data_IF_335840828616
#
_entry.id   IF_335840828616
#
_cell.length_a   1.000
_cell.length_b   1.000
_cell.length_c   1.000
_cell.angle_alpha   90.00
_cell.angle_beta   90.00
_cell.angle_gamma   90.00
#
_symmetry.space_group_name_H-M   'P 1'
#
loop_
_entity.id
_entity.type
_entity.pdbx_description
1 polymer ?
#
# COMPACT_ATOMS: atom_id res chain seq x y z
N UNK A 1 -34.59 12.81 23.75
CA UNK A 1 -34.12 12.96 22.50
C UNK A 1 -32.76 13.71 22.03
N UNK A 2 -32.48 14.44 23.10
CA UNK A 2 -30.65 14.78 23.12
C UNK A 2 -29.91 13.66 23.56
N UNK A 3 -30.07 13.13 24.87
CA UNK A 3 -29.47 11.82 24.75
C UNK A 3 -29.24 10.82 23.62
N UNK A 4 -29.91 10.62 22.63
CA UNK A 4 -29.14 9.87 21.72
C UNK A 4 -28.55 10.22 20.97
N UNK A 5 -28.72 11.27 20.50
CA UNK A 5 -27.67 11.89 19.55
C UNK A 5 -26.23 11.75 20.20
N UNK A 6 -25.67 11.91 21.35
CA UNK A 6 -24.32 11.77 22.19
C UNK A 6 -24.04 10.67 21.70
N UNK A 7 -25.20 9.03 21.68
CA UNK A 7 -24.44 8.01 21.72
C UNK A 7 -24.05 7.46 20.32
N UNK A 8 -24.68 7.99 19.16
CA UNK A 8 -24.95 8.54 17.94
C UNK A 8 -23.52 8.61 17.18
N UNK A 9 -23.15 9.95 18.29
CA UNK A 9 -21.88 10.34 17.75
C UNK A 9 -20.67 9.51 18.47
N UNK A 10 -20.66 8.86 19.67
CA UNK A 10 -19.86 7.41 20.20
C UNK A 10 -20.27 6.39 19.35
N UNK A 11 -21.42 6.53 18.63
CA UNK A 11 -21.04 5.01 17.48
C UNK A 11 -20.76 5.34 16.23
N UNK A 12 -20.83 6.78 15.78
CA UNK A 12 -20.34 7.20 14.51
C UNK A 12 -18.78 6.62 14.00
N UNK A 13 -18.48 6.17 14.64
CA UNK A 13 -16.99 5.02 13.83
C UNK A 13 -17.80 4.27 12.84
N UNK A 14 -19.14 4.57 12.04
CA UNK A 14 -19.66 4.13 10.82
C UNK A 14 -18.23 3.70 9.96
N UNK A 15 -18.10 2.12 9.60
CA UNK A 15 -17.09 1.67 8.61
C UNK A 15 -17.67 2.07 7.45
N UNK A 16 -18.97 2.63 6.88
CA UNK A 16 -19.05 3.23 5.68
C UNK A 16 -18.57 4.22 5.41
N UNK A 17 -18.66 5.68 6.31
CA UNK A 17 -18.43 6.42 6.14
C UNK A 17 -16.27 6.59 5.73
N UNK A 18 -16.23 5.84 6.99
CA UNK A 18 -14.90 5.64 6.61
C UNK A 18 -14.12 4.80 5.23
N UNK A 19 -15.08 4.21 5.16
CA UNK A 19 -14.84 3.67 3.79
C UNK A 19 -14.48 4.27 2.39
N UNK A 20 -15.61 5.34 3.00
CA UNK A 20 -15.96 6.90 1.94
C UNK A 20 -14.50 7.50 1.64
N UNK A 21 -14.40 8.01 3.14
CA UNK A 21 -13.27 8.94 3.04
C UNK A 21 -12.03 8.29 2.89
N UNK A 22 -11.48 6.22 2.46
CA UNK A 22 -10.27 6.22 2.42
C UNK A 22 -10.48 5.93 0.81
N UNK A 23 -11.57 5.95 -0.03
CA UNK A 23 -12.07 5.56 -1.29
C UNK A 23 -11.48 6.99 -2.02
N UNK A 24 -12.24 8.03 -1.02
CA UNK A 24 -11.58 9.52 -1.57
C UNK A 24 -10.49 10.25 -1.58
N UNK A 25 -9.57 9.05 -0.69
CA UNK A 25 -8.09 8.83 -0.51
C UNK A 25 -7.26 8.62 -2.03
N UNK A 26 -7.84 7.30 -2.23
CA UNK A 26 -7.72 6.35 -3.53
C UNK A 26 -7.49 6.86 -4.66
N UNK A 27 -9.04 7.29 -4.36
CA UNK A 27 -9.16 8.21 -5.86
C UNK A 27 -8.06 9.65 -6.21
N UNK A 28 -7.65 10.29 -4.60
CA UNK A 28 -6.81 11.31 -4.93
C UNK A 28 -5.41 11.53 -5.11
N UNK A 29 -4.92 10.01 -4.82
CA UNK A 29 -3.69 9.31 -4.73
C UNK A 29 -3.10 9.18 -6.24
N UNK A 30 -4.63 8.36 -7.02
CA UNK A 30 -4.33 8.28 -8.53
C UNK A 30 -4.44 9.32 -9.28
N UNK A 31 -5.65 9.94 -9.13
CA UNK A 31 -5.90 11.37 -9.80
C UNK A 31 -5.01 12.48 -9.83
N UNK A 32 -4.34 12.88 -8.92
CA UNK A 32 -3.54 13.93 -8.63
C UNK A 32 -2.17 14.25 -9.54
N UNK A 33 -1.82 14.91 -9.87
CA UNK A 33 -0.50 15.11 -10.62
C UNK A 33 0.86 15.92 -9.82
N UNK A 34 0.30 16.50 -8.09
CA UNK A 34 1.55 17.03 -7.20
C UNK A 34 1.79 15.64 -6.15
N UNK A 35 3.08 16.00 -6.28
CA UNK A 35 3.63 14.90 -5.47
C UNK A 35 3.46 15.31 -4.05
N UNK A 36 3.04 16.37 -3.34
CA UNK A 36 2.76 17.18 -2.05
C UNK A 36 1.60 16.53 -1.82
N UNK A 37 0.65 16.56 -2.52
CA UNK A 37 -0.94 16.17 -2.48
C UNK A 37 -0.64 14.70 -2.31
N UNK A 38 -0.29 13.82 -3.05
CA UNK A 38 0.06 12.72 -2.88
C UNK A 38 0.73 12.10 -1.48
N UNK A 39 1.80 12.71 -0.69
CA UNK A 39 2.60 12.58 0.52
C UNK A 39 1.40 12.96 1.42
N UNK A 40 0.36 13.59 1.50
CA UNK A 40 -0.46 14.40 2.42
C UNK A 40 -1.35 12.85 2.37
N UNK A 41 -2.14 12.86 1.44
CA UNK A 41 -2.72 11.71 1.30
C UNK A 41 -2.24 10.47 1.58
N UNK A 42 -1.08 9.91 1.45
CA UNK A 42 -0.44 8.97 2.37
C UNK A 42 -0.18 8.93 3.14
N UNK A 43 -0.04 10.05 4.22
CA UNK A 43 0.06 10.50 5.85
C UNK A 43 -1.38 10.61 6.15
N UNK A 44 -2.16 10.79 5.70
CA UNK A 44 -4.00 10.73 6.15
C UNK A 44 -4.42 9.23 6.19
N UNK A 45 -3.63 8.45 4.85
CA UNK A 45 -4.34 6.82 4.75
C UNK A 45 -3.40 5.98 5.95
N UNK A 46 -1.99 6.52 6.27
CA UNK A 46 -1.41 6.05 6.99
C UNK A 46 -1.74 6.04 8.82
N UNK A 47 -2.93 7.55 8.95
CA UNK A 47 -3.31 7.68 10.09
C UNK A 47 -4.97 6.86 10.34
N UNK A 48 -5.79 6.52 9.08
CA UNK A 48 -6.73 5.92 8.92
C UNK A 48 -6.36 4.19 9.41
N UNK A 49 -5.08 3.76 8.65
CA UNK A 49 -4.45 2.74 8.97
C UNK A 49 -4.61 2.18 10.37
N UNK A 50 -3.93 2.98 11.48
CA UNK A 50 -3.70 2.62 12.62
C UNK A 50 -5.07 2.86 13.71
N UNK A 51 -5.83 3.47 12.72
CA UNK A 51 -7.40 3.56 13.82
C UNK A 51 -8.51 2.35 13.03
N UNK A 52 -8.48 1.75 11.72
CA UNK A 52 -9.73 1.44 10.78
C UNK A 52 -8.76 0.15 9.90
N UNK A 53 -7.51 -0.76 10.35
CA UNK A 53 -6.89 -1.24 9.61
C UNK A 53 -8.10 -2.21 8.52
N UNK A 54 -8.98 -2.48 9.23
CA UNK A 54 -9.85 -3.59 8.10
C UNK A 54 -10.39 -3.04 6.89
N UNK A 55 -10.66 -1.45 7.09
CA UNK A 55 -10.99 -0.99 6.10
C UNK A 55 -10.08 -0.89 4.97
N UNK A 56 -9.18 -0.37 5.52
CA UNK A 56 -7.85 -0.16 4.31
C UNK A 56 -7.27 -1.38 3.82
N UNK A 57 -7.22 -2.91 4.14
CA UNK A 57 -7.21 -3.89 3.91
C UNK A 57 -8.09 -4.17 2.49
N UNK A 58 -9.19 -3.72 2.55
CA UNK A 58 -9.79 -4.21 1.52
C UNK A 58 -9.31 -3.08 0.23
N UNK A 59 -9.16 -2.04 0.48
CA UNK A 59 -8.45 -0.93 -0.43
C UNK A 59 -7.11 -1.10 -0.90
N UNK A 60 -6.34 -2.32 -0.26
CA UNK A 60 -4.76 -2.15 -0.20
C UNK A 60 -4.28 -2.01 -1.59
N UNK A 61 -5.11 -2.97 -2.72
CA UNK A 61 -4.59 -2.83 -4.06
C UNK A 61 -4.73 -1.53 -4.95
N UNK A 62 -5.84 -0.46 -4.41
CA UNK A 62 -5.51 0.98 -4.92
C UNK A 62 -4.62 2.03 -4.59
N UNK A 63 -4.28 1.10 -3.01
CA UNK A 63 -3.02 2.28 -2.42
C UNK A 63 -1.76 1.44 -3.43
N UNK A 64 -1.29 0.27 -3.43
CA UNK A 64 -0.27 -0.40 -4.25
C UNK A 64 0.07 0.48 -5.63
N UNK A 65 -1.43 0.78 -6.08
CA UNK A 65 -0.98 1.28 -7.76
C UNK A 65 0.08 2.73 -7.67
N UNK A 66 -0.22 3.28 -6.46
CA UNK A 66 1.11 4.74 -6.11
C UNK A 66 2.12 4.73 -6.21
N UNK A 67 2.52 2.93 -6.40
CA UNK A 67 4.00 3.15 -6.68
C UNK A 67 4.47 2.96 -8.29
N UNK A 68 3.60 3.21 -8.94
CA UNK A 68 3.19 3.88 -10.43
C UNK A 68 3.74 5.40 -10.30
N UNK A 69 4.27 6.14 -8.87
CA UNK A 69 4.61 7.21 -9.52
C UNK A 69 6.58 7.29 -9.16
N UNK A 70 6.82 8.36 -10.14
CA UNK A 70 8.62 8.13 -10.32
C UNK A 70 8.95 8.66 -8.83
N UNK A 71 8.06 8.94 -8.30
CA UNK A 71 8.85 9.92 -6.97
C UNK A 71 9.11 8.80 -5.65
N UNK A 72 10.64 8.85 -4.90
CA UNK A 72 11.12 7.45 -4.36
C UNK A 72 10.22 7.48 -3.08
N UNK A 73 9.57 8.87 -2.22
CA UNK A 73 9.12 9.11 -1.10
C UNK A 73 7.93 8.50 -1.40
N UNK A 74 7.16 8.33 -2.54
CA UNK A 74 5.73 8.10 -2.26
C UNK A 74 5.68 6.69 -2.08
N UNK A 75 6.67 6.16 -3.09
CA UNK A 75 6.91 4.34 -3.48
C UNK A 75 7.05 3.87 -1.80
N UNK A 76 8.10 4.84 -1.13
CA UNK A 76 8.67 3.87 0.37
C UNK A 76 7.26 3.58 1.01
N UNK A 77 6.41 5.10 1.47
CA UNK A 77 5.32 5.44 2.31
C UNK A 77 4.65 4.80 1.83
N UNK A 78 4.21 4.02 0.44
CA UNK A 78 3.14 3.09 0.04
C UNK A 78 3.77 1.54 0.29
N UNK A 79 4.78 1.69 -0.14
CA UNK A 79 5.34 0.21 0.58
C UNK A 79 5.15 -0.27 2.08
N UNK A 80 5.37 0.51 2.87
CA UNK A 80 5.10 0.84 4.34
C UNK A 80 4.10 0.71 4.71
N UNK A 81 3.05 1.75 4.22
CA UNK A 81 1.79 1.30 4.48
C UNK A 81 0.98 -0.28 4.01
N UNK A 82 1.24 -0.50 3.08
CA UNK A 82 0.65 -2.17 2.19
C UNK A 82 1.31 -3.04 3.19
N UNK A 83 3.00 -3.03 3.63
CA UNK A 83 3.30 -4.20 4.42
C UNK A 83 2.61 -4.14 5.81
N UNK A 84 1.91 -3.28 6.57
CA UNK A 84 0.87 -3.49 7.52
C UNK A 84 -0.59 -3.80 6.87
N UNK A 85 -1.18 -4.16 6.17
CA UNK A 85 -2.00 -4.30 5.22
C UNK A 85 -2.39 -5.77 4.65
N UNK A 86 -0.50 -6.03 4.55
CA UNK A 86 -0.94 -7.82 4.28
C UNK A 86 -2.05 -8.61 5.07
N UNK A 87 -2.83 -9.69 4.47
CA UNK A 87 -3.09 -10.53 5.15
C UNK A 87 -3.15 -11.38 4.08
N UNK A 88 -3.58 -12.81 4.64
CA UNK A 88 -3.41 -13.90 3.36
C UNK A 88 -4.65 -14.06 2.80
N UNK A 89 -5.52 -13.22 2.81
CA UNK A 89 -6.53 -12.78 1.62
C UNK A 89 -5.80 -12.31 -0.09
N UNK A 90 -4.94 -11.20 0.34
CA UNK A 90 -4.82 -9.92 -0.76
C UNK A 90 -3.14 -10.60 -0.74
N UNK A 91 -2.42 -11.48 0.21
CA UNK A 91 -0.96 -11.76 -0.15
C UNK A 91 -0.68 -11.88 -2.03
N UNK A 92 -1.20 -13.16 -2.59
CA UNK A 92 -0.75 -13.44 -3.37
C UNK A 92 -1.25 -12.46 -4.46
N UNK A 93 -2.14 -11.47 -5.19
CA UNK A 93 -2.05 -10.72 -5.45
C UNK A 93 -1.10 -9.21 -5.47
N UNK A 94 -1.27 -8.93 -4.61
CA UNK A 94 0.09 -8.03 -3.35
C UNK A 94 1.19 -8.78 -4.14
N UNK A 95 1.88 -9.92 -3.88
CA UNK A 95 3.24 -10.58 -4.51
C UNK A 95 3.30 -10.16 -6.34
N UNK A 96 2.18 -10.72 -6.73
CA UNK A 96 2.53 -10.05 -8.15
C UNK A 96 2.66 -8.97 -9.02
N UNK A 97 2.01 -7.79 -7.63
CA UNK A 97 2.11 -6.69 -8.19
C UNK A 97 3.93 -6.26 -7.69
N UNK A 98 4.24 -6.40 -6.55
CA UNK A 98 5.53 -6.48 -6.81
C UNK A 98 6.60 -7.08 -7.23
N UNK A 99 6.28 -8.48 -7.71
CA UNK A 99 6.93 -9.48 -8.97
C UNK A 99 7.06 -8.28 -10.60
N UNK A 100 5.84 -7.83 -10.42
CA UNK A 100 5.55 -6.91 -11.88
C UNK A 100 6.63 -5.55 -11.42
N UNK A 101 6.52 -5.17 -10.83
CA UNK A 101 7.87 -3.55 -10.55
C UNK A 101 8.90 -3.83 -10.44
N UNK A 102 9.29 -5.06 -9.78
CA UNK A 102 10.38 -6.17 -9.56
C UNK A 102 10.87 -6.00 -11.33
N UNK A 103 10.19 -6.65 -12.37
CA UNK A 103 10.71 -6.66 -13.61
C UNK A 103 10.62 -5.54 -14.47
N UNK A 104 10.07 -4.66 -13.72
CA UNK A 104 10.18 -2.93 -14.55
C UNK A 104 11.31 -2.77 -14.15
N UNK A 105 11.73 -2.84 -13.01
CA UNK A 105 13.54 -2.21 -13.10
C UNK A 105 14.30 -3.01 -13.85
N UNK A 106 14.54 -3.82 -13.89
CA UNK A 106 15.32 -4.40 -14.83
C UNK A 106 15.63 -3.81 -16.19
N UNK A 107 15.22 -3.07 -16.75
CA UNK A 107 15.29 -2.72 -18.03
C UNK A 107 15.94 -0.95 -18.03
N UNK A 108 16.20 -0.49 -16.91
CA UNK A 108 16.08 1.27 -16.50
C UNK A 108 17.38 1.28 -15.40
N UNK A 109 17.93 1.97 -16.57
CA UNK A 109 19.76 1.95 -15.59
C UNK A 109 19.50 3.00 -14.78
N UNK A 110 19.58 3.32 -13.62
CA UNK A 110 19.79 4.46 -12.48
C UNK A 110 20.10 4.20 -11.13
N UNK A 111 20.60 5.43 -10.36
CA UNK A 111 20.65 5.03 -9.43
C UNK A 111 19.53 5.21 -8.73
N UNK A 112 18.33 6.08 -8.79
CA UNK A 112 16.88 6.29 -7.94
C UNK A 112 16.50 4.84 -8.57
N UNK A 113 16.71 4.10 -9.67
CA UNK A 113 16.14 2.93 -9.90
C UNK A 113 16.48 1.22 -9.50
N UNK A 114 17.81 1.31 -9.05
CA UNK A 114 18.31 1.08 -8.13
C UNK A 114 18.14 0.69 -6.65
N UNK A 115 17.42 1.90 -6.48
CA UNK A 115 16.85 1.98 -4.70
C UNK A 115 15.53 1.82 -4.64
N UNK A 116 14.54 1.97 -5.36
CA UNK A 116 13.74 1.09 -5.69
C UNK A 116 13.27 -0.22 -5.65
N UNK A 117 14.69 -0.75 -6.65
CA UNK A 117 14.75 -2.33 -6.46
C UNK A 117 15.07 -2.84 -5.02
N UNK A 118 16.11 -2.14 -4.78
CA UNK A 118 16.39 -2.87 -3.22
C UNK A 118 14.97 -2.63 -2.43
N UNK A 119 14.40 -1.56 -2.29
CA UNK A 119 13.22 -1.57 -1.39
C UNK A 119 11.78 -2.77 -1.88
N UNK A 120 11.90 -2.47 -3.41
CA UNK A 120 10.89 -3.77 -3.70
C UNK A 120 11.51 -5.32 -3.12
N UNK A 121 12.84 -5.08 -3.42
CA UNK A 121 13.48 -6.71 -2.75
C UNK A 121 12.89 -7.05 -1.57
N UNK A 122 13.40 -5.89 -0.42
CA UNK A 122 13.20 -5.65 1.20
C UNK A 122 11.50 -6.07 1.49
N UNK A 123 10.90 -5.29 0.52
CA UNK A 123 9.33 -5.82 0.83
C UNK A 123 9.06 -6.87 0.36
N UNK A 124 9.43 -7.30 -0.87
CA UNK A 124 8.99 -9.24 -0.61
C UNK A 124 9.76 -9.76 -0.14
N UNK A 125 11.24 -9.59 0.34
CA UNK A 125 11.30 -10.31 1.74
C UNK A 125 10.69 -10.21 2.58
N UNK A 126 10.15 -9.65 3.78
CA UNK A 126 9.39 -9.44 4.16
C UNK A 126 7.84 -9.97 4.18
N UNK A 127 7.72 -9.54 3.08
CA UNK A 127 6.40 -10.48 2.94
C UNK A 127 6.61 -11.73 2.75
N UNK A 128 7.14 -12.24 2.50
CA UNK A 128 7.63 -14.18 2.30
C UNK A 128 8.23 -14.43 3.51
N UNK A 129 8.67 -13.68 4.24
CA UNK A 129 9.07 -14.57 5.94
C UNK A 129 7.76 -14.25 6.53
N UNK A 130 6.41 -13.13 6.72
CA UNK A 130 5.27 -13.35 7.20
C UNK A 130 4.35 -14.40 6.72
N UNK A 131 4.38 -14.35 5.18
CA UNK A 131 3.79 -15.39 4.85
C UNK A 131 4.26 -16.63 3.60
N UNK A 132 5.28 -17.90 4.37
CA UNK A 132 6.00 -18.59 3.54
C UNK A 132 5.15 -19.13 2.29
N UNK A 133 4.06 -19.39 2.64
CA UNK A 133 3.15 -19.95 1.77
C UNK A 133 3.23 -19.36 0.51
N UNK A 134 3.55 -17.62 0.36
CA UNK A 134 3.69 -16.88 -0.52
C UNK A 134 4.82 -16.46 -1.87
N UNK A 135 5.49 -17.65 -0.63
CA UNK A 135 7.52 -16.97 -1.38
C UNK A 135 7.64 -17.97 -2.96
N UNK A 136 6.95 -18.86 -2.90
CA UNK A 136 6.74 -19.61 -4.23
C UNK A 136 7.09 -19.27 -5.14
N UNK A 137 6.07 -17.86 -5.15
CA UNK A 137 5.91 -17.25 -6.42
C UNK A 137 6.36 -16.17 -6.79
N UNK A 138 8.03 -15.96 -5.73
CA UNK A 138 8.60 -14.73 -6.03
C UNK A 138 9.97 -15.16 -5.68
N UNK A 139 10.72 -16.32 -5.26
CA UNK A 139 11.91 -17.23 -5.38
C UNK A 139 12.43 -16.88 -6.54
N UNK A 140 11.78 -17.30 -7.64
CA UNK A 140 12.53 -17.44 -9.11
C UNK A 140 12.76 -15.74 -9.32
N UNK A 141 12.49 -15.05 -9.06
CA UNK A 141 12.17 -13.77 -9.20
C UNK A 141 13.18 -12.78 -8.64
N UNK A 142 13.62 -12.93 -7.49
CA UNK A 142 14.81 -12.98 -6.51
C UNK A 142 16.00 -13.43 -7.08
N UNK A 143 16.22 -14.56 -7.32
CA UNK A 143 17.05 -15.51 -8.27
C UNK A 143 17.63 -14.61 -9.81
N UNK A 144 16.78 -14.38 -10.22
CA UNK A 144 17.70 -13.51 -10.99
C UNK A 144 17.97 -12.30 -10.48
N UNK A 145 18.18 -11.91 -9.53
CA UNK A 145 18.96 -10.23 -9.04
C UNK A 145 19.76 -10.81 -8.07
N UNK A 146 20.33 -11.94 -7.94
CA UNK A 146 21.94 -12.39 -7.43
C UNK A 146 22.68 -12.89 -8.09
#
# INVERSE_FOLDING_TARGET
>A
VYECASVLVALSSSATAIRAAANSYTQLLSSQSDNNIKLIVLERLQDLKRQHSKVLQEMVMDIIRALSSANLDIRRKTLEIMLDLIVPKNIAEIMQVLKKEVQKTQGEEGEKNAEYRAMLINAIHKSAIRFPESASMVVPVLMDFL
#
